data_IF_665434664979
#
_entry.id   IF_665434664979
#
_cell.length_a   1.000
_cell.length_b   1.000
_cell.length_c   1.000
_cell.angle_alpha   90.00
_cell.angle_beta   90.00
_cell.angle_gamma   90.00
#
_symmetry.space_group_name_H-M   'P 1'
#
loop_
_entity.id
_entity.type
_entity.pdbx_description
1 polymer ?
#
# COMPACT_ATOMS: atom_id res chain seq x y z
N UNK A 1 -25.54 1.27 -8.00
CA UNK A 1 -23.68 1.67 -7.57
C UNK A 1 -22.91 1.96 -6.70
N UNK A 2 -23.85 2.93 -5.74
CA UNK A 2 -23.59 2.97 -4.44
C UNK A 2 -22.07 1.42 -3.62
N UNK A 3 -23.23 0.57 -3.62
CA UNK A 3 -22.86 -0.15 -3.29
C UNK A 3 -21.94 -1.66 -4.36
N UNK A 4 -21.33 -0.91 -5.28
CA UNK A 4 -20.08 -1.30 -5.55
C UNK A 4 -18.51 -0.58 -5.62
N UNK A 5 -19.40 0.37 -5.68
CA UNK A 5 -17.86 1.50 -5.05
C UNK A 5 -17.58 0.98 -3.66
N UNK A 6 -18.38 1.00 -2.81
CA UNK A 6 -18.59 0.27 -1.15
C UNK A 6 -17.55 -0.69 -1.09
N UNK A 7 -17.77 -2.01 -1.92
CA UNK A 7 -17.14 -2.94 -2.16
C UNK A 7 -15.50 -2.55 -2.57
N UNK A 8 -15.33 -2.07 -3.67
CA UNK A 8 -13.93 -2.10 -4.25
C UNK A 8 -13.03 -1.05 -3.37
N UNK A 9 -13.78 0.13 -2.38
CA UNK A 9 -12.80 0.63 -1.40
C UNK A 9 -12.52 -0.47 -0.39
N UNK A 10 -13.78 -0.90 0.04
CA UNK A 10 -13.12 -1.88 1.05
C UNK A 10 -11.79 -2.89 0.62
N UNK A 11 -11.96 -3.46 -0.83
CA UNK A 11 -11.06 -4.14 -0.86
C UNK A 11 -9.82 -3.31 -1.25
N UNK A 12 -9.91 -2.32 -1.54
CA UNK A 12 -8.63 -1.42 -1.65
C UNK A 12 -8.20 -0.84 -0.54
N UNK A 13 -8.73 -0.47 0.10
CA UNK A 13 -8.47 -0.54 2.21
C UNK A 13 -7.63 -2.25 2.59
N UNK A 14 -8.30 -2.92 2.05
CA UNK A 14 -7.86 -4.24 2.83
C UNK A 14 -6.53 -4.30 2.27
N UNK A 15 -6.10 -3.94 0.56
CA UNK A 15 -4.93 -4.51 0.22
C UNK A 15 -3.98 -3.94 0.67
N UNK A 16 -4.20 -2.34 1.11
CA UNK A 16 -3.19 -1.68 1.61
C UNK A 16 -2.82 -1.90 2.88
N UNK A 17 -3.94 -2.25 3.81
CA UNK A 17 -3.54 -2.41 5.06
C UNK A 17 -2.84 -3.82 4.90
N UNK A 18 -3.27 -4.76 4.22
CA UNK A 18 -2.28 -6.50 4.16
C UNK A 18 -0.65 -5.82 3.66
N UNK A 19 -0.68 -4.90 2.50
CA UNK A 19 0.30 -4.24 2.27
C UNK A 19 1.53 -3.77 3.22
N UNK A 20 0.86 -2.67 4.38
CA UNK A 20 1.43 -1.78 4.89
C UNK A 20 2.07 -3.12 6.13
N UNK A 21 0.77 -3.93 6.37
CA UNK A 21 1.74 -5.28 7.37
C UNK A 21 2.49 -5.85 6.91
N UNK A 22 2.73 -6.27 5.27
CA UNK A 22 3.92 -7.01 5.21
C UNK A 22 5.25 -6.40 4.90
N UNK A 23 5.22 -5.16 4.82
CA UNK A 23 6.21 -4.03 4.60
C UNK A 23 6.70 -4.03 6.55
N UNK A 24 5.84 -4.12 7.36
CA UNK A 24 5.94 -3.90 8.73
C UNK A 24 6.90 -5.07 8.85
N UNK A 25 6.30 -6.14 8.54
CA UNK A 25 6.86 -7.95 8.70
C UNK A 25 8.09 -7.67 8.41
N UNK A 26 8.71 -7.33 6.95
CA UNK A 26 9.72 -7.62 6.30
C UNK A 26 10.91 -6.12 7.22
N UNK A 27 10.64 -5.28 7.52
CA UNK A 27 10.92 -4.28 8.51
C UNK A 27 11.50 -5.21 9.78
N UNK A 28 10.95 -6.05 10.30
CA UNK A 28 11.04 -6.64 11.66
C UNK A 28 11.70 -7.53 11.28
N UNK A 29 11.43 -8.11 10.38
CA UNK A 29 12.68 -9.64 9.50
C UNK A 29 13.62 -8.96 9.61
N UNK A 30 14.21 -8.16 8.83
CA UNK A 30 15.58 -7.70 8.42
C UNK A 30 16.11 -6.97 10.07
N UNK A 31 15.39 -6.13 10.92
CA UNK A 31 16.42 -5.69 12.56
C UNK A 31 16.28 -7.17 13.03
N UNK A 32 15.47 -7.93 13.07
CA UNK A 32 15.98 -9.29 13.96
C UNK A 32 17.24 -10.28 13.22
N UNK A 33 17.30 -10.14 12.06
CA UNK A 33 18.87 -10.43 11.19
C UNK A 33 19.72 -10.12 11.25
N UNK A 34 19.61 -8.76 10.89
CA UNK A 34 20.49 -7.94 10.33
C UNK A 34 21.14 -6.96 11.32
N UNK A 35 20.42 -6.68 12.34
CA UNK A 35 19.84 -5.51 13.31
C UNK A 35 19.07 -4.26 13.00
N UNK A 36 18.99 -3.32 14.22
CA UNK A 36 18.42 -1.94 14.29
C UNK A 36 18.91 -1.08 13.01
N UNK A 37 20.74 -1.03 12.90
CA UNK A 37 21.36 -0.21 11.83
C UNK A 37 20.83 -0.43 10.29
N UNK A 38 21.06 -2.19 10.23
CA UNK A 38 20.67 -2.55 8.22
C UNK A 38 19.30 -2.13 8.61
N UNK A 39 18.00 -2.13 9.51
CA UNK A 39 16.89 -1.87 9.41
C UNK A 39 16.63 -0.32 9.13
N UNK A 40 17.01 0.76 9.74
CA UNK A 40 17.23 2.24 9.64
C UNK A 40 17.79 2.09 7.90
N UNK A 41 18.77 1.45 7.19
CA UNK A 41 19.16 1.55 6.24
C UNK A 41 18.11 1.55 4.59
N UNK A 42 17.41 0.86 5.46
CA UNK A 42 16.15 0.74 4.42
C UNK A 42 15.25 1.86 4.16
N UNK A 43 14.84 2.77 5.30
CA UNK A 43 14.35 3.85 4.93
C UNK A 43 15.42 4.91 4.62
N UNK A 44 16.61 4.44 4.15
CA UNK A 44 17.28 5.60 3.38
C UNK A 44 17.08 6.18 2.20
N UNK A 45 16.81 7.07 1.46
CA UNK A 45 15.87 7.47 0.32
C UNK A 45 17.21 6.98 -0.86
N UNK A 46 18.19 6.83 -0.30
CA UNK A 46 19.29 6.04 -1.87
C UNK A 46 18.67 4.36 -1.84
N UNK A 47 17.90 4.01 -1.30
CA UNK A 47 17.42 2.72 -1.46
C UNK A 47 16.65 2.38 -2.50
N UNK A 48 16.77 2.70 -3.39
CA UNK A 48 16.19 2.79 -4.42
C UNK A 48 15.38 1.44 -4.74
N UNK A 49 15.64 0.23 -4.40
CA UNK A 49 15.19 -1.23 -4.41
C UNK A 49 13.75 -1.27 -3.29
N UNK A 50 14.38 -0.83 -2.48
CA UNK A 50 13.36 -0.90 -1.19
C UNK A 50 11.94 -0.45 -1.27
N UNK A 51 12.70 1.23 -2.35
CA UNK A 51 11.49 2.27 -2.69
C UNK A 51 10.33 1.68 -3.62
N UNK A 52 11.10 0.98 -4.73
CA UNK A 52 10.30 0.39 -5.69
C UNK A 52 9.65 -0.89 -4.82
N UNK A 53 10.09 -1.88 -3.93
CA UNK A 53 9.30 -2.82 -3.49
C UNK A 53 8.40 -2.55 -2.94
N UNK A 54 7.75 -1.03 -1.59
CA UNK A 54 7.20 -0.93 -1.02
C UNK A 54 5.88 0.02 -2.13
N UNK A 55 6.33 0.54 -3.02
CA UNK A 55 5.73 1.16 -3.98
C UNK A 55 4.29 0.22 -4.86
N UNK A 56 5.32 -1.24 -5.23
CA UNK A 56 5.16 -2.59 -5.67
C UNK A 56 3.59 -2.73 -5.22
N UNK A 57 4.32 -2.96 -3.69
CA UNK A 57 3.47 -3.73 -2.49
C UNK A 57 2.23 -2.69 -2.75
N UNK A 58 2.17 -1.55 -2.38
CA UNK A 58 0.77 -0.56 -2.50
C UNK A 58 0.04 -0.42 -3.44
N UNK A 59 0.91 -0.45 -5.03
CA UNK A 59 0.26 -0.15 -5.99
C UNK A 59 -1.11 -0.52 -6.40
N UNK A 60 -1.77 -2.29 -6.18
CA UNK A 60 -2.88 -2.76 -6.17
C UNK A 60 -4.14 -1.96 -5.56
N UNK A 61 -3.35 -1.57 -4.02
CA UNK A 61 -4.73 -0.84 -3.19
C UNK A 61 -5.03 0.51 -3.36
N UNK A 62 -3.86 1.03 -3.76
CA UNK A 62 -3.86 2.48 -4.32
C UNK A 62 -4.27 2.46 -5.57
N UNK A 63 -4.45 1.66 -6.48
CA UNK A 63 -5.08 1.63 -7.89
C UNK A 63 -6.56 1.19 -8.14
N UNK A 64 -6.97 0.39 -6.71
CA UNK A 64 -8.52 -0.24 -6.79
C UNK A 64 -9.36 1.31 -6.08
N UNK A 65 -9.13 1.96 -5.07
CA UNK A 65 -8.66 3.08 -4.61
C UNK A 65 -9.48 4.07 -5.36
N UNK A 66 -8.47 4.63 -6.67
CA UNK A 66 -7.94 5.11 -6.95
C UNK A 66 -9.15 4.90 -8.68
N UNK A 67 -9.75 3.61 -8.93
CA UNK A 67 -10.82 3.23 -9.44
C UNK A 67 -12.42 3.78 -9.13
N UNK A 68 -12.40 3.25 -7.50
CA UNK A 68 -13.04 3.46 -6.91
C UNK A 68 -13.97 4.64 -6.87
N UNK A 69 -12.70 5.60 -6.37
CA UNK A 69 -13.01 7.10 -6.48
C UNK A 69 -13.42 7.91 -8.10
N UNK A 70 -12.77 7.16 -9.20
CA UNK A 70 -13.30 7.66 -10.61
C UNK A 70 -14.54 7.26 -10.67
N UNK A 71 -15.05 6.01 -10.38
CA UNK A 71 -16.50 5.51 -10.65
C UNK A 71 -17.76 6.16 -9.53
N UNK A 72 -17.06 6.70 -8.27
CA UNK A 72 -18.20 7.42 -7.01
C UNK A 72 -18.00 8.64 -7.57
N UNK A 73 -16.94 9.62 -8.12
CA UNK A 73 -17.09 10.75 -8.80
C UNK A 73 -18.18 10.79 -9.92
N UNK A 74 -17.76 9.68 -10.91
CA UNK A 74 -18.73 9.83 -12.19
C UNK A 74 -19.99 9.78 -11.54
N UNK A 75 -20.86 9.76 -10.41
CA UNK A 75 -22.26 9.48 -9.80
C UNK A 75 -22.66 10.68 -9.38
N UNK A 76 -21.77 11.51 -8.87
CA UNK A 76 -22.07 13.01 -8.22
C UNK A 76 -21.74 14.31 -8.81
N UNK A 77 -21.80 14.37 -10.12
CA UNK A 77 -22.22 15.37 -10.95
C UNK A 77 -23.33 15.75 -11.52
N UNK A 78 -24.54 16.39 -10.48
CA UNK A 78 -25.17 16.80 -11.09
C UNK A 78 -25.49 18.36 -9.68
#
# INVERSE_FOLDING_TARGET
>A
MKTLTTIIRLCGYALLAAGVLLIAVGFIGIAARDGIMEALSIFSPFNIWNWLAVMATLAPGGFLLFIADKIGGSGNGA
#
